data_IF_262121736694
#
_entry.id   IF_262121736694
#
_cell.length_a   1.000
_cell.length_b   1.000
_cell.length_c   1.000
_cell.angle_alpha   90.00
_cell.angle_beta   90.00
_cell.angle_gamma   90.00
#
_symmetry.space_group_name_H-M   'P 1'
#
loop_
_entity.id
_entity.type
_entity.pdbx_description
1 polymer ?
#
# COMPACT_ATOMS: atom_id res chain seq x y z
N UNK A 1 -70.57 27.49 -26.23
CA UNK A 1 -69.64 26.83 -24.78
C UNK A 1 -68.91 25.76 -25.45
N UNK A 2 -68.31 25.06 -25.90
CA UNK A 2 -67.35 25.27 -25.91
C UNK A 2 -66.49 24.82 -24.51
N UNK A 3 -65.76 24.09 -24.97
CA UNK A 3 -64.94 23.07 -24.12
C UNK A 3 -65.39 21.75 -23.91
N UNK A 4 -65.22 20.13 -24.16
CA UNK A 4 -63.97 19.64 -24.22
C UNK A 4 -62.68 19.93 -22.99
N UNK A 5 -62.55 18.16 -22.41
CA UNK A 5 -61.66 18.71 -21.36
C UNK A 5 -61.62 17.13 -20.53
N UNK A 6 -61.25 15.94 -21.19
CA UNK A 6 -59.95 15.36 -21.53
C UNK A 6 -59.16 14.25 -21.09
N UNK A 7 -58.42 13.14 -21.26
CA UNK A 7 -58.39 12.22 -20.67
C UNK A 7 -57.12 11.81 -19.46
N UNK A 8 -57.16 11.34 -18.85
CA UNK A 8 -55.83 10.66 -17.87
C UNK A 8 -55.03 10.06 -19.15
N UNK A 9 -54.01 10.47 -19.62
CA UNK A 9 -53.13 10.10 -19.88
C UNK A 9 -52.00 9.78 -19.39
N UNK A 10 -51.94 8.13 -18.93
CA UNK A 10 -50.51 7.82 -17.93
C UNK A 10 -49.13 8.24 -18.82
N UNK A 11 -48.69 8.86 -18.55
CA UNK A 11 -46.91 8.98 -19.52
C UNK A 11 -45.91 7.73 -18.80
N UNK A 12 -45.61 6.85 -19.72
CA UNK A 12 -44.63 5.59 -19.68
C UNK A 12 -43.39 6.46 -20.23
N UNK A 13 -42.83 6.16 -18.63
CA UNK A 13 -41.15 5.96 -19.52
C UNK A 13 -40.68 4.92 -19.34
N UNK A 14 -40.16 3.50 -19.99
CA UNK A 14 -39.55 2.87 -19.81
C UNK A 14 -38.15 3.68 -20.50
N UNK A 15 -37.26 3.26 -19.62
CA UNK A 15 -35.71 3.35 -19.73
C UNK A 15 -35.07 1.86 -19.03
N UNK A 16 -34.73 1.15 -20.25
CA UNK A 16 -34.02 -0.19 -19.89
C UNK A 16 -32.61 -0.38 -19.90
N UNK A 17 -31.86 -1.21 -19.43
CA UNK A 17 -30.68 -1.51 -20.16
C UNK A 17 -29.56 -1.27 -19.19
N UNK A 18 -28.96 -2.17 -18.20
CA UNK A 18 -27.81 -1.89 -17.75
C UNK A 18 -27.75 -3.05 -16.37
N UNK A 19 -28.35 -4.31 -16.68
CA UNK A 19 -27.54 -5.32 -15.76
C UNK A 19 -27.16 -6.50 -16.55
N UNK A 20 -25.76 -6.34 -17.35
CA UNK A 20 -24.56 -6.93 -17.12
C UNK A 20 -23.24 -6.33 -17.14
N UNK A 21 -22.60 -6.58 -16.29
CA UNK A 21 -21.67 -7.80 -16.04
C UNK A 21 -21.17 -7.65 -14.71
N UNK A 22 -20.98 -9.24 -14.72
CA UNK A 22 -20.55 -9.80 -13.49
C UNK A 22 -18.75 -9.78 -13.72
N UNK A 23 -18.51 -10.08 -12.73
CA UNK A 23 -16.88 -10.24 -12.85
C UNK A 23 -15.87 -9.37 -13.23
N UNK A 24 -15.89 -8.26 -12.44
CA UNK A 24 -14.38 -7.85 -11.81
C UNK A 24 -13.55 -7.69 -10.64
N UNK A 25 -13.95 -8.63 -9.76
CA UNK A 25 -12.80 -8.33 -8.73
C UNK A 25 -12.39 -8.64 -9.11
N UNK A 26 -10.96 -7.91 -9.78
CA UNK A 26 -9.90 -7.83 -10.56
C UNK A 26 -8.92 -9.81 -9.21
N UNK A 27 -9.26 -10.72 -9.63
CA UNK A 27 -8.49 -12.11 -9.67
C UNK A 27 -7.37 -11.41 -9.73
N UNK A 28 -6.53 -10.26 -9.06
CA UNK A 28 -5.24 -10.16 -8.88
C UNK A 28 -4.13 -11.57 -8.41
N UNK A 29 -4.17 -12.51 -9.66
CA UNK A 29 -2.86 -13.25 -9.25
C UNK A 29 -2.17 -13.90 -8.09
N UNK A 30 -2.34 -14.17 -6.76
CA UNK A 30 -1.34 -14.25 -6.48
C UNK A 30 -0.86 -13.33 -4.77
N UNK A 31 -2.33 -11.85 -4.85
CA UNK A 31 -2.12 -11.37 -3.20
C UNK A 31 -3.28 -11.66 -2.33
N UNK A 32 -3.27 -12.61 -1.16
CA UNK A 32 -4.14 -12.89 -0.50
C UNK A 32 -5.18 -11.55 -0.07
N UNK A 33 -5.94 -11.44 -0.27
CA UNK A 33 -6.81 -10.68 0.32
C UNK A 33 -6.48 -9.77 2.02
N UNK A 34 -6.18 -8.89 1.87
CA UNK A 34 -6.26 -8.49 3.33
C UNK A 34 -6.64 -9.03 4.47
N UNK A 35 -5.57 -9.82 4.75
CA UNK A 35 -6.53 -11.04 6.06
C UNK A 35 -7.60 -9.80 7.17
N UNK A 36 -8.21 -10.29 6.87
CA UNK A 36 -9.42 -8.93 7.77
C UNK A 36 -8.80 -8.66 8.91
N UNK A 37 -8.69 -7.46 9.36
CA UNK A 37 -7.74 -7.15 10.51
C UNK A 37 -6.18 -7.29 10.71
N UNK A 38 -5.74 -7.37 8.99
CA UNK A 38 -4.09 -6.39 8.70
C UNK A 38 -4.28 -5.33 7.89
N UNK A 39 -3.13 -4.57 8.82
CA UNK A 39 -2.87 -2.88 8.40
C UNK A 39 -2.20 -3.12 7.43
N UNK A 40 -1.83 -2.42 6.09
CA UNK A 40 -0.85 -2.48 5.23
C UNK A 40 -0.24 -0.90 5.09
N UNK A 41 1.22 -0.21 5.84
CA UNK A 41 1.43 0.81 5.55
C UNK A 41 3.09 1.20 4.24
N UNK A 42 2.89 2.14 4.07
CA UNK A 42 4.24 1.84 2.77
C UNK A 42 4.73 3.57 2.91
N UNK A 43 6.39 3.30 3.45
CA UNK A 43 7.08 4.48 3.60
C UNK A 43 8.53 4.09 2.92
N UNK A 44 8.45 5.19 1.90
CA UNK A 44 9.69 5.69 1.60
C UNK A 44 10.69 6.37 1.62
N UNK A 45 11.84 6.50 1.79
CA UNK A 45 12.87 7.28 2.08
C UNK A 45 13.92 7.34 1.22
N UNK A 46 14.05 8.34 0.81
CA UNK A 46 15.68 8.86 -0.16
C UNK A 46 16.76 9.10 0.83
N UNK A 47 17.56 9.03 0.07
CA UNK A 47 18.93 9.26 0.38
C UNK A 47 19.45 7.87 1.78
N UNK A 48 19.11 7.24 1.75
CA UNK A 48 19.23 6.12 2.74
C UNK A 48 19.84 4.44 1.74
N UNK A 49 20.42 3.36 2.11
CA UNK A 49 19.96 1.91 1.76
C UNK A 49 19.72 1.42 2.08
N UNK A 50 19.18 0.12 1.14
CA UNK A 50 18.61 -1.04 1.22
C UNK A 50 18.95 -1.56 2.41
N UNK A 51 20.46 -1.89 2.80
CA UNK A 51 21.13 -2.49 3.82
C UNK A 51 20.65 -1.58 4.98
N UNK A 52 20.68 -0.76 5.23
CA UNK A 52 20.58 0.51 6.31
C UNK A 52 18.90 0.12 6.65
N UNK A 53 18.25 0.46 5.93
CA UNK A 53 16.85 -0.07 6.16
C UNK A 53 16.17 -1.70 6.69
N UNK A 54 17.15 -2.62 6.16
CA UNK A 54 17.00 -3.91 6.51
C UNK A 54 17.69 -3.57 7.91
N UNK A 55 19.04 -3.39 8.03
CA UNK A 55 19.52 -3.40 9.30
C UNK A 55 18.79 -2.86 10.52
N UNK A 56 18.08 -1.79 10.24
CA UNK A 56 16.99 -1.12 11.21
C UNK A 56 15.83 -2.11 11.42
N UNK A 57 15.20 -2.73 10.87
CA UNK A 57 14.29 -3.70 10.71
C UNK A 57 14.38 -5.07 11.77
N UNK A 58 15.61 -5.28 11.18
CA UNK A 58 16.62 -6.53 12.32
C UNK A 58 16.40 -5.43 14.11
N UNK A 59 16.91 -4.33 13.80
CA UNK A 59 17.07 -4.02 15.35
C UNK A 59 15.85 -3.76 15.92
N UNK A 60 14.69 -3.40 15.64
CA UNK A 60 13.41 -3.56 15.59
C UNK A 60 12.29 -5.51 15.94
N UNK A 61 13.36 -6.38 16.16
CA UNK A 61 13.19 -7.73 16.06
C UNK A 61 13.06 -8.37 14.78
N UNK A 62 13.14 -7.83 13.47
CA UNK A 62 12.76 -8.21 12.39
C UNK A 62 13.76 -9.73 11.65
N UNK A 63 13.69 -10.58 11.28
CA UNK A 63 14.65 -11.45 10.82
C UNK A 63 14.34 -11.40 9.33
N UNK A 64 15.40 -11.86 8.17
CA UNK A 64 15.77 -11.50 7.00
C UNK A 64 15.43 -12.43 6.35
N UNK A 65 14.34 -12.58 5.62
CA UNK A 65 14.15 -13.77 4.80
C UNK A 65 14.63 -14.22 3.45
N UNK A 66 14.84 -15.69 3.30
CA UNK A 66 15.44 -15.74 1.66
C UNK A 66 17.00 -14.76 1.88
N UNK A 67 17.82 -14.47 2.52
CA UNK A 67 19.19 -14.04 2.19
C UNK A 67 19.56 -13.65 3.71
N UNK A 68 21.02 -13.61 3.99
CA UNK A 68 21.53 -13.21 5.33
C UNK A 68 22.32 -12.13 4.66
N UNK A 69 22.77 -11.72 3.74
CA UNK A 69 23.02 -10.56 3.41
C UNK A 69 21.98 -8.93 3.35
N UNK A 70 21.82 -7.89 4.55
CA UNK A 70 21.30 -6.69 4.60
C UNK A 70 21.28 -6.17 3.41
N UNK A 71 22.51 -5.66 2.32
CA UNK A 71 22.28 -5.15 1.24
C UNK A 71 21.21 -5.68 0.36
N UNK A 72 20.97 -7.28 -0.15
CA UNK A 72 20.00 -8.14 -0.83
C UNK A 72 18.70 -8.32 -0.28
N UNK A 73 18.56 -7.97 0.99
CA UNK A 73 17.12 -8.20 1.80
C UNK A 73 15.92 -7.18 1.04
N UNK A 74 15.19 -8.15 0.26
CA UNK A 74 13.79 -7.63 0.05
C UNK A 74 12.42 -8.28 0.65
N UNK A 75 12.61 -8.80 2.33
CA UNK A 75 11.85 -9.17 2.90
C UNK A 75 12.47 -9.32 4.21
N UNK A 76 11.28 -8.90 5.21
CA UNK A 76 11.96 -8.92 6.85
C UNK A 76 10.26 -9.46 7.22
N UNK A 77 10.65 -10.54 8.55
CA UNK A 77 9.70 -11.06 8.86
C UNK A 77 9.66 -10.64 10.08
N UNK A 78 8.74 -10.48 11.21
CA UNK A 78 9.16 -9.90 12.47
C UNK A 78 7.47 -10.60 13.18
N UNK A 79 7.54 -10.25 15.02
CA UNK A 79 6.14 -10.69 15.46
C UNK A 79 5.03 -10.04 15.17
N UNK A 80 4.13 -10.42 14.37
CA UNK A 80 3.17 -9.82 14.26
C UNK A 80 2.86 -8.61 12.98
N UNK A 81 4.34 -8.91 12.22
CA UNK A 81 4.31 -7.77 10.80
C UNK A 81 5.43 -8.25 10.54
N UNK A 82 5.34 -8.58 8.38
CA UNK A 82 6.14 -8.39 7.69
C UNK A 82 6.55 -7.18 6.66
N UNK A 83 8.03 -6.60 6.26
CA UNK A 83 8.17 -5.75 5.34
C UNK A 83 8.77 -6.61 4.49
N UNK A 84 8.25 -5.77 3.15
CA UNK A 84 8.56 -5.88 1.63
C UNK A 84 9.36 -4.52 1.75
N UNK A 85 11.05 -5.02 1.30
CA UNK A 85 12.06 -4.10 0.98
C UNK A 85 12.30 -3.85 -1.09
N UNK A 86 11.83 -2.81 -1.43
CA UNK A 86 12.30 -2.24 -2.71
C UNK A 86 13.62 -0.81 -2.90
N UNK A 87 14.26 -0.97 -3.59
CA UNK A 87 15.14 0.12 -3.37
C UNK A 87 15.41 0.50 -4.74
N UNK A 88 15.31 1.51 -5.37
CA UNK A 88 15.49 2.31 -6.50
C UNK A 88 16.11 3.55 -6.81
N UNK A 89 16.91 4.02 -7.94
CA UNK A 89 17.20 5.18 -8.23
C UNK A 89 16.04 6.29 -8.45
N UNK A 90 16.16 7.39 -7.69
CA UNK A 90 15.11 7.90 -8.69
C UNK A 90 15.88 9.69 -8.16
N UNK A 91 15.46 10.32 -9.73
CA UNK A 91 16.14 11.91 -9.63
C UNK A 91 15.32 12.38 -8.34
N UNK A 92 16.05 13.18 -7.64
CA UNK A 92 15.90 14.37 -6.89
C UNK A 92 15.19 15.62 -7.11
N UNK A 93 16.09 16.07 -7.92
CA UNK A 93 16.80 17.97 -8.50
C UNK A 93 17.34 17.93 -9.68
N UNK A 94 16.90 18.58 -10.55
CA UNK A 94 18.08 18.58 -11.81
C UNK A 94 18.57 16.87 -12.14
N UNK A 95 20.08 16.71 -12.09
CA UNK A 95 20.59 15.61 -12.75
C UNK A 95 21.23 14.33 -11.35
N UNK A 96 20.81 14.75 -10.08
CA UNK A 96 20.97 14.55 -8.87
C UNK A 96 20.36 12.93 -8.71
N UNK A 97 20.91 12.26 -8.74
CA UNK A 97 20.42 10.85 -8.79
C UNK A 97 20.72 10.11 -7.32
N UNK A 98 19.49 10.29 -6.42
CA UNK A 98 18.94 9.66 -5.57
C UNK A 98 18.64 7.94 -5.02
N UNK A 99 19.29 7.17 -4.35
CA UNK A 99 18.67 5.93 -3.94
C UNK A 99 17.71 6.35 -3.13
N UNK A 100 16.24 5.90 -3.41
CA UNK A 100 14.99 5.91 -2.88
C UNK A 100 14.74 4.22 -2.21
N UNK A 101 14.52 3.92 -1.11
CA UNK A 101 14.11 2.90 -0.57
C UNK A 101 12.78 2.59 0.11
N UNK A 102 11.88 1.84 -0.28
CA UNK A 102 10.44 1.75 -0.44
C UNK A 102 10.31 0.72 0.69
N UNK A 103 9.67 0.95 1.65
CA UNK A 103 9.44 -0.37 2.97
C UNK A 103 7.86 -0.52 3.09
N UNK A 104 7.04 -2.06 2.50
CA UNK A 104 6.01 -1.91 2.56
C UNK A 104 5.56 -2.50 3.73
N UNK A 105 5.25 -2.44 5.18
CA UNK A 105 4.49 -2.94 5.84
C UNK A 105 3.07 -3.78 5.75
N UNK A 106 3.30 -4.59 6.19
CA UNK A 106 2.15 -5.73 6.58
C UNK A 106 1.85 -6.49 8.16
N UNK A 107 0.80 -6.25 8.62
CA UNK A 107 0.43 -6.75 9.76
C UNK A 107 -0.25 -6.41 10.56
N UNK A 108 -0.48 -6.76 12.31
CA UNK A 108 -1.47 -6.59 12.93
C UNK A 108 -1.59 -4.74 13.05
N UNK A 109 -2.34 -3.81 13.09
CA UNK A 109 -2.77 -2.86 13.42
C UNK A 109 -1.97 -2.30 14.62
N UNK A 110 -2.56 -3.21 15.36
CA UNK A 110 -1.38 -2.50 17.08
C UNK A 110 -0.23 -2.72 17.25
N UNK A 111 0.40 -3.64 16.24
CA UNK A 111 1.93 -3.91 15.87
C UNK A 111 2.38 -3.11 15.47
N UNK A 112 2.08 -2.78 13.87
CA UNK A 112 2.56 -1.16 13.36
C UNK A 112 2.12 0.25 14.13
N UNK A 113 1.23 0.38 14.44
CA UNK A 113 1.07 1.61 15.08
C UNK A 113 2.14 1.36 15.95
N UNK A 114 2.86 0.66 16.98
CA UNK A 114 3.76 0.64 17.72
C UNK A 114 5.32 0.39 16.89
N UNK A 115 5.62 -0.18 15.89
CA UNK A 115 6.20 0.11 14.73
C UNK A 115 6.70 1.17 14.01
N UNK A 116 5.74 1.58 13.23
CA UNK A 116 5.69 2.43 12.43
C UNK A 116 6.66 3.53 12.93
N UNK A 117 5.92 3.84 14.05
CA UNK A 117 6.64 5.57 14.87
C UNK A 117 8.30 5.43 15.02
N UNK A 118 8.37 3.98 15.57
CA UNK A 118 9.87 4.16 15.65
C UNK A 118 10.76 3.70 14.62
N UNK A 119 10.34 3.23 13.38
CA UNK A 119 10.70 3.14 12.01
C UNK A 119 10.99 4.32 11.65
N UNK A 120 9.78 5.36 11.47
CA UNK A 120 10.08 6.76 10.68
C UNK A 120 10.99 7.99 11.95
N UNK A 121 10.95 7.79 13.12
CA UNK A 121 11.71 8.59 14.04
C UNK A 121 13.21 8.59 13.78
N UNK A 122 13.32 7.02 13.48
CA UNK A 122 15.10 7.06 13.44
C UNK A 122 15.58 7.42 11.68
N UNK A 123 14.56 7.61 10.65
CA UNK A 123 15.00 8.27 9.04
C UNK A 123 14.60 9.81 9.70
N UNK A 124 14.02 10.32 10.04
CA UNK A 124 13.96 11.98 10.53
C UNK A 124 15.22 12.27 10.70
N UNK A 125 15.85 11.33 11.83
CA UNK A 125 17.04 12.01 12.81
C UNK A 125 18.69 11.84 11.71
N UNK A 126 18.19 10.88 10.31
CA UNK A 126 19.33 11.46 10.39
C UNK A 126 19.40 12.37 8.81
N UNK A 127 18.23 13.27 8.33
CA UNK A 127 18.28 13.76 7.33
C UNK A 127 18.00 15.91 8.30
N UNK A 128 19.30 15.74 9.25
CA UNK A 128 19.28 17.32 9.78
C UNK A 128 20.46 17.84 9.49
#
# INVERSE_FOLDING_TARGET
MSDDGAAADADAVEEKSGADEGAAAADTPGLPPAEEGRERETVAYRGISRRLAAHYLRNLGGELVGTDDPAEATRVDGDGWRVTLSAETVTAAAAIELTEVTAEFAGDPDVLADLLPKYRQKAMRAGG
#
